data_IF_144762861250
#
_entry.id   IF_144762861250
#
_cell.length_a   1.000
_cell.length_b   1.000
_cell.length_c   1.000
_cell.angle_alpha   90.00
_cell.angle_beta   90.00
_cell.angle_gamma   90.00
#
_symmetry.space_group_name_H-M   'P 1'
#
loop_
_entity.id
_entity.type
_entity.pdbx_description
1 polymer ?
#
# COMPACT_ATOMS: atom_id res chain seq x y z
N UNK A 1 11.39 -25.57 -16.96
CA UNK A 1 10.38 -24.90 -16.83
C UNK A 1 10.68 -24.02 -15.62
N UNK A 2 10.50 -24.45 -14.21
CA UNK A 2 10.99 -23.78 -13.03
C UNK A 2 12.23 -22.56 -13.47
N UNK A 3 13.44 -23.07 -13.96
CA UNK A 3 13.96 -22.11 -14.21
C UNK A 3 13.67 -20.86 -14.97
N UNK A 4 13.35 -20.97 -15.42
CA UNK A 4 12.78 -19.72 -16.46
C UNK A 4 11.63 -19.18 -15.70
N UNK A 5 11.01 -19.72 -14.63
CA UNK A 5 10.09 -19.11 -13.96
C UNK A 5 10.59 -18.15 -12.60
N UNK A 6 11.84 -19.01 -12.24
CA UNK A 6 12.72 -18.47 -11.24
C UNK A 6 13.82 -17.25 -12.00
N UNK A 7 13.95 -17.34 -12.71
CA UNK A 7 14.76 -16.03 -13.87
C UNK A 7 13.76 -14.83 -13.87
N UNK A 8 12.57 -15.32 -14.12
CA UNK A 8 11.87 -13.79 -14.18
C UNK A 8 11.11 -13.49 -13.11
N UNK A 9 11.31 -14.23 -12.26
CA UNK A 9 10.60 -13.53 -10.36
C UNK A 9 11.79 -13.01 -10.44
N UNK A 10 12.90 -13.28 -10.30
CA UNK A 10 14.36 -12.54 -10.05
C UNK A 10 14.24 -10.90 -10.63
N UNK A 11 14.06 -11.09 -11.62
CA UNK A 11 13.87 -9.67 -12.74
C UNK A 11 13.00 -8.89 -12.02
N UNK A 12 11.63 -8.97 -11.81
CA UNK A 12 10.26 -8.72 -11.18
C UNK A 12 11.08 -8.25 -9.93
N UNK A 13 11.55 -9.11 -9.07
CA UNK A 13 11.76 -8.65 -7.45
C UNK A 13 13.34 -7.34 -7.04
N UNK A 14 13.42 -7.49 -8.60
CA UNK A 14 14.87 -6.54 -8.42
C UNK A 14 14.51 -5.18 -8.71
N UNK A 15 12.94 -5.35 -8.93
CA UNK A 15 12.43 -3.77 -9.07
C UNK A 15 11.99 -2.96 -8.00
N UNK A 16 12.32 -3.72 -6.71
CA UNK A 16 11.65 -3.33 -5.77
C UNK A 16 11.45 -1.88 -5.10
N UNK A 17 12.88 -1.42 -5.54
CA UNK A 17 12.97 0.34 -4.76
C UNK A 17 12.11 1.08 -5.54
N UNK A 18 11.11 0.64 -6.45
CA UNK A 18 10.02 1.47 -7.05
C UNK A 18 8.92 1.78 -6.76
N UNK A 19 8.87 0.53 -5.38
CA UNK A 19 8.01 0.66 -4.69
C UNK A 19 8.02 1.79 -3.26
N UNK A 20 6.76 2.47 -2.85
CA UNK A 20 6.71 2.96 -1.49
C UNK A 20 6.87 1.67 0.13
N UNK A 21 6.21 0.85 -0.70
CA UNK A 21 6.09 -0.16 0.62
C UNK A 21 6.71 -1.65 0.34
N UNK A 22 7.31 -3.11 0.81
CA UNK A 22 7.84 -3.52 0.72
C UNK A 22 6.41 -4.84 1.97
N UNK A 23 6.22 -5.77 1.55
CA UNK A 23 5.79 -6.51 2.74
C UNK A 23 6.90 -8.56 2.33
N UNK A 24 7.45 -8.75 3.04
CA UNK A 24 7.84 -10.35 3.12
C UNK A 24 7.02 -11.00 3.67
N UNK A 25 6.30 -11.92 2.84
CA UNK A 25 5.19 -13.07 3.06
C UNK A 25 5.65 -14.40 3.71
N UNK A 26 6.09 -13.73 4.92
CA UNK A 26 6.39 -15.51 6.03
C UNK A 26 5.31 -16.05 6.96
N UNK A 27 4.34 -15.08 6.65
CA UNK A 27 2.72 -15.93 7.48
C UNK A 27 1.75 -15.01 6.99
N UNK A 28 0.85 -15.31 6.14
CA UNK A 28 -0.36 -15.19 5.91
C UNK A 28 -0.83 -14.05 6.46
N UNK A 29 -1.23 -14.44 7.49
CA UNK A 29 -1.81 -13.49 8.76
C UNK A 29 -1.33 -12.40 8.40
N UNK A 30 0.00 -12.06 8.82
CA UNK A 30 0.83 -10.92 9.04
C UNK A 30 0.70 -9.97 7.82
N UNK A 31 1.05 -10.54 6.72
CA UNK A 31 1.20 -10.19 5.41
C UNK A 31 -0.26 -9.44 4.92
N UNK A 32 -1.57 -10.38 4.90
CA UNK A 32 -2.75 -9.62 5.11
C UNK A 32 -3.17 -8.69 6.09
N UNK A 33 -2.31 -8.41 7.29
CA UNK A 33 -2.90 -7.69 8.33
C UNK A 33 -1.57 -6.25 7.62
N UNK A 34 -0.53 -6.55 7.05
CA UNK A 34 -0.19 -5.21 6.85
C UNK A 34 -0.12 -4.61 5.72
N UNK A 35 -1.07 -5.49 4.69
CA UNK A 35 -1.58 -4.82 3.55
C UNK A 35 -3.22 -3.83 3.63
N UNK A 36 -3.69 -4.80 4.66
CA UNK A 36 -4.86 -3.85 5.12
C UNK A 36 -4.43 -2.50 6.00
N UNK A 37 -3.32 -2.26 6.11
CA UNK A 37 -2.67 -1.70 7.64
C UNK A 37 -2.60 -0.37 6.62
N UNK A 38 -1.62 -0.65 5.47
CA UNK A 38 -0.87 0.18 4.78
C UNK A 38 -2.62 0.97 3.59
N UNK A 39 -3.40 0.19 3.40
CA UNK A 39 -4.89 0.50 2.46
C UNK A 39 -5.53 1.30 3.57
N UNK A 40 -5.51 0.66 4.69
CA UNK A 40 -5.75 2.07 6.10
C UNK A 40 -5.48 3.32 6.00
N UNK A 41 -4.08 3.89 6.18
CA UNK A 41 -3.03 4.40 6.43
C UNK A 41 -3.51 5.43 5.22
N UNK A 42 -3.16 5.31 3.77
CA UNK A 42 -3.76 6.05 2.83
C UNK A 42 -4.83 6.65 2.45
N UNK A 43 -5.88 6.11 3.25
CA UNK A 43 -7.20 6.34 3.39
C UNK A 43 -7.54 7.74 4.49
N UNK A 44 -6.25 7.40 5.36
CA UNK A 44 -6.48 8.42 6.42
C UNK A 44 -5.48 9.78 5.90
N UNK A 45 -5.31 9.53 4.90
CA UNK A 45 -4.26 10.71 4.68
C UNK A 45 -5.08 12.13 4.43
N UNK A 46 -4.62 13.24 4.40
CA UNK A 46 -5.31 14.41 4.45
C UNK A 46 -6.01 14.76 3.12
N UNK A 47 -5.37 14.43 2.08
CA UNK A 47 -6.16 14.37 0.82
C UNK A 47 -7.29 13.55 0.55
N UNK A 48 -7.08 12.31 1.10
CA UNK A 48 -8.50 11.38 1.01
C UNK A 48 -8.91 11.72 2.31
N UNK A 49 -8.88 12.16 3.53
CA UNK A 49 -9.97 12.92 3.87
C UNK A 49 -10.76 14.12 3.58
N UNK A 50 -10.29 14.99 3.10
CA UNK A 50 -10.87 15.89 2.50
C UNK A 50 -11.49 15.45 1.30
N UNK A 51 -11.10 14.91 0.49
CA UNK A 51 -12.52 14.55 -0.59
C UNK A 51 -13.07 13.61 -0.12
N UNK A 52 -13.24 12.80 1.01
CA UNK A 52 -14.31 11.80 1.42
C UNK A 52 -14.90 12.45 2.43
N UNK A 53 -14.54 13.94 3.08
CA UNK A 53 -15.21 14.44 4.20
C UNK A 53 -15.37 16.28 4.00
N UNK A 54 -15.62 16.83 2.60
CA UNK A 54 -15.32 17.95 2.33
C UNK A 54 -16.03 18.86 2.87
N UNK A 55 -17.21 18.34 3.48
CA UNK A 55 -18.24 19.21 4.30
C UNK A 55 -17.88 19.35 5.90
N UNK A 56 -17.36 18.46 6.35
CA UNK A 56 -16.87 18.68 7.36
C UNK A 56 -15.53 19.18 7.48
N UNK A 57 -14.88 19.24 6.62
CA UNK A 57 -13.94 20.18 6.48
C UNK A 57 -13.69 21.76 6.09
N UNK A 58 -14.74 21.86 5.24
CA UNK A 58 -15.79 22.93 5.43
C UNK A 58 -16.42 23.45 6.89
N UNK A 59 -17.16 23.16 7.07
CA UNK A 59 -17.81 23.26 8.31
C UNK A 59 -16.58 23.77 9.68
N UNK A 60 -15.71 23.25 10.06
CA UNK A 60 -14.38 23.20 10.70
C UNK A 60 -13.23 24.32 10.31
N UNK A 61 -13.41 24.80 9.45
CA UNK A 61 -12.59 26.16 8.31
C UNK A 61 -11.31 25.27 8.41
N UNK A 62 -11.17 24.46 7.77
CA UNK A 62 -9.55 23.69 7.90
C UNK A 62 -9.33 23.34 6.52
N UNK A 63 -10.11 23.48 5.42
CA UNK A 63 -9.96 23.46 4.10
C UNK A 63 -8.45 22.92 2.84
#
# INVERSE_FOLDING_TARGET
MIDMRMKNAQLEVAQVGKFDFVIINELFDRALFDLKAIVHSQRLKISAQRRARAETFQALNIL
#
